data_IF_975227693468
#
_entry.id   IF_975227693468
#
_cell.length_a   1.000
_cell.length_b   1.000
_cell.length_c   1.000
_cell.angle_alpha   90.00
_cell.angle_beta   90.00
_cell.angle_gamma   90.00
#
_symmetry.space_group_name_H-M   'P 1'
#
loop_
_entity.id
_entity.type
_entity.pdbx_description
1 polymer ?
#
# COMPACT_ATOMS: atom_id res chain seq x y z
N UNK A 1 -19.07 -11.30 18.43
CA UNK A 1 -18.14 -12.57 17.73
C UNK A 1 -17.20 -12.11 16.96
N UNK A 2 -16.06 -12.66 17.09
CA UNK A 2 -14.77 -11.75 16.66
C UNK A 2 -15.25 -11.76 14.86
N UNK A 3 -14.99 -13.45 14.89
CA UNK A 3 -15.52 -13.42 13.04
C UNK A 3 -16.36 -13.00 12.32
N UNK A 4 -17.34 -12.60 13.01
CA UNK A 4 -18.56 -11.51 12.64
C UNK A 4 -18.13 -10.30 12.02
N UNK A 5 -16.54 -10.01 13.31
CA UNK A 5 -16.13 -8.44 12.82
C UNK A 5 -15.04 -8.30 11.82
N UNK A 6 -14.58 -9.09 11.88
CA UNK A 6 -13.68 -9.81 10.45
C UNK A 6 -14.10 -10.22 9.40
N UNK A 7 -15.71 -10.89 9.32
CA UNK A 7 -16.21 -11.21 8.00
C UNK A 7 -16.80 -9.22 7.34
N UNK A 8 -17.26 -9.05 8.35
CA UNK A 8 -17.96 -7.28 8.22
C UNK A 8 -16.28 -6.25 7.94
N UNK A 9 -15.37 -6.34 8.48
CA UNK A 9 -14.30 -5.64 8.07
C UNK A 9 -13.84 -5.59 6.96
N UNK A 10 -13.56 -7.15 6.44
CA UNK A 10 -12.97 -7.29 5.14
C UNK A 10 -14.02 -7.61 4.12
N UNK A 11 -15.48 -7.19 4.62
CA UNK A 11 -16.43 -6.98 3.00
C UNK A 11 -16.38 -5.56 3.29
N UNK A 12 -16.34 -4.83 3.74
CA UNK A 12 -16.68 -3.42 4.09
C UNK A 12 -15.75 -2.95 2.97
N UNK A 13 -14.49 -3.55 2.96
CA UNK A 13 -12.87 -3.56 2.57
C UNK A 13 -13.40 -3.47 1.13
N UNK A 14 -13.50 -4.95 0.43
CA UNK A 14 -14.03 -5.05 -0.52
C UNK A 14 -14.94 -4.36 -1.34
N UNK A 15 -15.98 -3.90 -0.88
CA UNK A 15 -16.67 -3.36 -1.21
C UNK A 15 -16.73 -1.83 -1.64
N UNK A 16 -15.30 -1.27 -1.19
CA UNK A 16 -14.48 -0.11 -0.75
C UNK A 16 -14.13 0.48 -2.41
N UNK A 17 -14.16 1.66 -2.41
CA UNK A 17 -13.44 2.17 -4.02
C UNK A 17 -12.56 3.41 -3.79
N UNK A 18 -11.44 3.09 -4.11
CA UNK A 18 -10.30 3.55 -4.41
C UNK A 18 -10.31 4.99 -5.15
N UNK A 19 -11.17 4.73 -6.25
CA UNK A 19 -11.63 5.53 -7.40
C UNK A 19 -11.80 7.12 -6.87
N UNK A 20 -10.56 8.36 -7.48
CA UNK A 20 -11.33 9.12 -6.99
C UNK A 20 -10.21 9.86 -5.58
N UNK A 21 -9.56 9.00 -4.74
CA UNK A 21 -9.08 9.04 -3.55
C UNK A 21 -7.47 9.49 -4.36
N UNK A 22 -6.53 10.53 -3.34
CA UNK A 22 -5.45 11.00 -3.68
C UNK A 22 -4.34 9.84 -2.82
N UNK A 23 -3.11 9.80 -3.60
CA UNK A 23 -2.24 8.93 -2.49
C UNK A 23 -2.18 9.25 -0.70
N UNK A 24 -2.34 9.93 -0.28
CA UNK A 24 -2.31 10.11 1.13
C UNK A 24 -3.62 9.51 1.33
N UNK A 25 -4.44 9.56 1.00
CA UNK A 25 -6.09 9.30 1.63
C UNK A 25 -6.28 7.88 1.25
N UNK A 26 -5.41 7.37 -0.07
CA UNK A 26 -5.60 5.89 0.00
C UNK A 26 -4.65 4.79 0.77
N UNK A 27 -3.06 5.66 1.64
CA UNK A 27 -2.43 5.21 2.57
C UNK A 27 -3.15 5.59 4.04
N UNK A 28 -4.06 6.37 4.43
CA UNK A 28 -4.61 6.67 5.07
C UNK A 28 -5.87 5.73 5.40
N UNK A 29 -6.88 5.57 4.22
CA UNK A 29 -7.48 4.11 4.23
C UNK A 29 -7.02 2.75 4.50
N UNK A 30 -5.57 2.56 3.69
CA UNK A 30 -5.03 1.16 4.40
C UNK A 30 -4.65 1.14 5.50
N UNK A 31 -4.15 2.24 6.22
CA UNK A 31 -3.71 2.04 7.45
C UNK A 31 -5.22 2.07 8.61
N UNK A 32 -6.67 2.92 8.31
CA UNK A 32 -7.40 2.28 8.91
C UNK A 32 -8.52 0.91 8.56
N UNK A 33 -7.91 -0.10 7.63
CA UNK A 33 -8.27 -1.30 7.66
C UNK A 33 -7.44 -2.15 8.45
N UNK A 34 -6.02 -1.72 8.42
CA UNK A 34 -5.17 -2.87 9.22
C UNK A 34 -5.09 -2.42 10.57
N UNK A 35 -5.71 -0.92 11.13
CA UNK A 35 -6.12 -1.14 12.09
C UNK A 35 -7.37 -1.89 13.10
N UNK A 36 -8.15 -1.87 12.23
CA UNK A 36 -9.02 -2.24 12.75
C UNK A 36 -9.09 -3.86 12.45
N UNK A 37 -8.80 -4.49 11.65
CA UNK A 37 -8.50 -5.47 11.07
C UNK A 37 -7.26 -6.17 12.10
N UNK A 38 -6.38 -5.48 12.68
CA UNK A 38 -5.52 -5.61 14.05
C UNK A 38 -6.52 -5.61 15.29
N UNK A 39 -6.90 -5.11 15.52
CA UNK A 39 -7.89 -4.57 16.92
C UNK A 39 -8.79 -6.05 17.38
N UNK A 40 -9.16 -6.92 16.11
CA UNK A 40 -10.12 -7.90 16.48
C UNK A 40 -9.72 -9.05 17.02
N UNK A 41 -8.12 -9.15 17.32
CA UNK A 41 -7.63 -9.86 17.96
C UNK A 41 -8.03 -11.26 17.97
N UNK A 42 -8.10 -12.60 16.80
CA UNK A 42 -9.09 -13.48 16.33
C UNK A 42 -8.42 -14.62 16.84
N UNK A 43 -6.82 -14.30 17.26
CA UNK A 43 -5.85 -15.89 17.46
C UNK A 43 -5.70 -15.05 18.72
N UNK A 44 -5.35 -16.24 19.64
CA UNK A 44 -4.52 -16.10 20.99
C UNK A 44 -3.36 -15.45 21.41
N UNK A 45 -2.88 -16.23 20.25
CA UNK A 45 -0.94 -15.61 20.08
C UNK A 45 -1.18 -15.25 18.58
N UNK A 46 0.03 -14.31 18.42
CA UNK A 46 0.25 -13.73 16.87
C UNK A 46 -0.19 -13.34 16.08
N UNK A 47 -1.05 -12.21 16.13
CA UNK A 47 -1.79 -11.89 15.63
C UNK A 47 -1.48 -10.66 14.96
N UNK A 48 0.05 -9.66 15.64
CA UNK A 48 0.83 -9.09 14.58
C UNK A 48 1.19 -9.77 13.56
N UNK A 49 1.97 -10.59 13.26
CA UNK A 49 2.67 -11.77 12.43
C UNK A 49 1.85 -11.83 11.25
N UNK A 50 0.56 -12.73 11.83
CA UNK A 50 -0.89 -13.23 11.28
C UNK A 50 -1.12 -12.06 9.95
N UNK A 51 -1.55 -10.40 11.05
CA UNK A 51 -1.69 -9.27 10.58
C UNK A 51 -1.15 -8.90 9.14
N UNK A 52 0.51 -9.15 9.79
CA UNK A 52 1.27 -8.90 8.75
C UNK A 52 1.61 -9.46 7.66
N UNK A 53 1.32 -10.91 7.91
CA UNK A 53 1.05 -12.10 6.26
C UNK A 53 0.22 -11.53 5.59
N UNK A 54 -1.51 -10.91 6.10
CA UNK A 54 -2.50 -10.74 5.60
C UNK A 54 -2.55 -9.50 5.01
N UNK A 55 -1.80 -8.69 5.40
CA UNK A 55 -1.25 -7.26 4.75
C UNK A 55 -0.67 -7.46 3.63
N UNK A 56 0.86 -8.05 3.72
CA UNK A 56 1.34 -8.26 2.50
C UNK A 56 0.67 -9.13 0.91
N UNK A 57 -0.48 -10.02 1.67
CA UNK A 57 -1.10 -10.71 0.77
C UNK A 57 -1.99 -9.52 -0.17
N UNK A 58 -2.85 -8.95 0.69
CA UNK A 58 -3.70 -8.02 0.66
C UNK A 58 -3.14 -7.12 -0.62
N UNK A 59 -1.66 -5.93 0.08
CA UNK A 59 -1.13 -5.22 -0.58
C UNK A 59 -0.65 -5.68 -2.03
N UNK A 60 -0.46 -7.26 -2.42
CA UNK A 60 0.38 -7.78 -3.26
C UNK A 60 -1.37 -7.90 -4.52
N UNK A 61 -2.83 -8.15 -4.22
CA UNK A 61 -3.89 -8.33 -4.57
C UNK A 61 -4.20 -6.89 -5.28
N UNK A 62 -4.04 -5.76 -4.73
CA UNK A 62 -4.42 -4.29 -4.93
C UNK A 62 -3.22 -3.63 -5.57
N UNK A 63 -2.16 -4.65 -6.39
CA UNK A 63 -1.10 -4.15 -7.13
C UNK A 63 0.22 -4.18 -6.99
N UNK A 64 0.59 -3.67 -5.55
CA UNK A 64 1.62 -3.66 -4.50
C UNK A 64 2.58 -4.73 -5.01
N UNK A 65 4.10 -4.03 -5.22
CA UNK A 65 5.22 -5.39 -4.93
C UNK A 65 5.55 -5.20 -3.49
N UNK A 66 5.34 -5.86 -2.91
CA UNK A 66 5.87 -5.94 -1.26
C UNK A 66 6.54 -7.42 -1.07
N UNK A 67 6.84 -7.43 -0.65
CA UNK A 67 7.94 -8.69 0.80
C UNK A 67 7.35 -8.85 1.85
N UNK A 68 8.48 -9.34 2.81
CA UNK A 68 8.64 -9.51 4.04
C UNK A 68 9.65 -8.37 4.90
N UNK A 69 10.45 -7.57 4.29
CA UNK A 69 11.62 -7.87 4.36
C UNK A 69 11.30 -6.54 5.57
N UNK A 70 10.75 -5.07 5.31
CA UNK A 70 10.49 -4.26 6.32
C UNK A 70 9.74 -4.66 7.61
N UNK A 71 8.93 -5.76 7.00
CA UNK A 71 8.24 -6.09 8.34
C UNK A 71 9.07 -6.62 9.08
N UNK A 72 10.00 -7.74 8.62
CA UNK A 72 10.93 -8.57 9.41
C UNK A 72 11.83 -7.36 10.65
N UNK A 73 12.11 -6.84 9.60
CA UNK A 73 13.27 -5.82 10.14
C UNK A 73 12.95 -4.32 11.02
N UNK A 74 11.45 -4.42 10.80
CA UNK A 74 10.95 -3.12 11.73
C UNK A 74 9.81 -4.11 12.10
N UNK A 75 9.48 -5.15 12.82
CA UNK A 75 8.88 -6.04 13.72
C UNK A 75 8.36 -5.53 14.72
N UNK A 76 9.15 -4.65 15.39
CA UNK A 76 9.18 -4.18 17.28
C UNK A 76 8.18 -2.49 16.67
N UNK A 77 8.64 -2.64 15.76
CA UNK A 77 7.64 -1.10 15.06
C UNK A 77 6.66 -1.13 15.27
N UNK A 78 6.68 -1.92 13.74
CA UNK A 78 5.45 -2.11 13.45
C UNK A 78 4.05 -2.89 14.59
N UNK A 79 4.57 -3.00 15.79
CA UNK A 79 3.87 -4.20 16.48
C UNK A 79 3.52 -3.24 17.44
N UNK A 80 3.95 -2.24 17.51
CA UNK A 80 4.05 -0.98 18.78
C UNK A 80 3.17 0.45 17.99
N UNK A 81 3.52 0.57 16.58
CA UNK A 81 2.67 1.29 15.63
C UNK A 81 0.98 0.70 15.64
N UNK A 82 0.92 -0.56 15.44
CA UNK A 82 -0.19 -0.84 15.63
C UNK A 82 -1.44 -0.77 16.90
N UNK A 83 -0.10 -0.83 18.00
CA UNK A 83 -0.66 -0.81 19.58
C UNK A 83 -1.18 1.13 19.80
N UNK A 84 -0.20 1.92 19.57
CA UNK A 84 -0.14 3.37 19.38
C UNK A 84 -1.61 3.72 18.75
N UNK A 85 -1.73 3.04 17.16
CA UNK A 85 -2.94 3.43 16.60
C UNK A 85 -4.21 3.15 17.04
N UNK A 86 -4.45 2.19 18.49
CA UNK A 86 -5.81 1.66 18.96
C UNK A 86 -5.48 2.55 20.21
N UNK A 87 -4.30 2.96 20.82
CA UNK A 87 -4.59 2.75 22.52
C UNK A 87 -5.11 4.49 22.78
N UNK A 88 -6.41 3.96 23.19
CA UNK A 88 -6.48 5.72 24.19
C UNK A 88 -7.03 5.06 25.68
N UNK A 89 -6.04 6.68 26.61
CA UNK A 89 -6.59 6.17 28.19
C UNK A 89 -6.93 8.20 28.23
N UNK A 90 -7.75 8.38 28.41
CA UNK A 90 -8.55 9.88 28.70
C UNK A 90 -8.45 9.80 30.06
N UNK A 91 -8.05 9.28 31.20
CA UNK A 91 -7.47 9.97 32.03
C UNK A 91 -6.21 10.78 32.12
N UNK A 92 -5.29 9.71 31.19
CA UNK A 92 -3.97 10.77 30.71
C UNK A 92 -4.09 11.42 29.84
N UNK A 93 -4.70 11.47 29.21
CA UNK A 93 -5.56 12.49 27.55
C UNK A 93 -4.48 12.00 26.90
N UNK A 94 -4.29 10.57 26.89
CA UNK A 94 -3.74 9.90 25.22
C UNK A 94 -4.81 9.19 24.49
N UNK A 95 -4.54 9.78 23.57
CA UNK A 95 -5.69 9.39 21.92
C UNK A 95 -4.46 8.90 21.21
N UNK A 96 -5.58 7.98 20.61
CA UNK A 96 -4.71 7.10 19.13
C UNK A 96 -3.92 8.01 18.00
N UNK A 97 -2.93 7.54 17.86
CA UNK A 97 -2.04 7.78 17.10
C UNK A 97 -1.95 6.93 15.81
N UNK A 98 -2.18 7.27 14.39
CA UNK A 98 -2.07 6.64 13.36
C UNK A 98 -0.68 7.00 12.71
N UNK A 99 -0.22 8.09 13.12
CA UNK A 99 1.27 8.87 12.06
C UNK A 99 2.32 7.52 12.36
N UNK A 100 2.27 6.58 13.26
CA UNK A 100 3.70 5.66 12.89
C UNK A 100 3.35 4.87 11.89
N UNK A 101 1.97 4.41 12.04
CA UNK A 101 1.60 3.59 11.18
C UNK A 101 1.40 3.99 9.50
N UNK A 102 1.51 5.27 9.17
CA UNK A 102 1.05 5.80 7.91
C UNK A 102 2.76 5.95 7.84
N UNK A 103 3.93 6.54 8.37
CA UNK A 103 5.42 6.48 7.68
C UNK A 103 5.62 5.16 7.56
N UNK A 104 5.30 4.05 8.01
CA UNK A 104 5.69 2.56 8.18
C UNK A 104 4.94 2.46 6.37
N UNK A 105 3.70 2.64 6.35
CA UNK A 105 3.57 2.34 5.05
C UNK A 105 3.72 3.10 3.72
N UNK A 106 4.12 4.42 4.21
CA UNK A 106 4.65 5.34 3.52
C UNK A 106 5.93 4.52 2.68
N UNK A 107 6.87 4.38 3.57
CA UNK A 107 8.12 3.60 3.19
C UNK A 107 8.22 2.36 2.75
N UNK A 108 6.80 1.49 2.82
CA UNK A 108 6.57 0.16 2.41
C UNK A 108 5.96 0.76 1.01
N UNK A 109 5.24 1.13 0.52
CA UNK A 109 4.61 1.61 -0.63
C UNK A 109 5.24 2.44 -1.47
N UNK A 110 5.52 3.51 -1.24
CA UNK A 110 6.10 4.71 -1.68
C UNK A 110 7.31 4.85 -1.76
N UNK A 111 8.32 3.97 -1.04
CA UNK A 111 10.13 3.71 -0.78
C UNK A 111 10.70 4.98 -0.48
N UNK A 112 9.67 5.55 0.81
CA UNK A 112 10.34 6.85 1.25
C UNK A 112 10.99 6.20 2.50
N UNK A 113 12.14 6.77 3.07
CA UNK A 113 12.66 6.87 3.90
C UNK A 113 12.99 7.31 5.12
N UNK A 114 11.25 7.26 6.01
CA UNK A 114 10.89 7.32 7.44
C UNK A 114 11.63 7.13 8.33
N UNK A 115 12.41 7.53 9.55
CA UNK A 115 12.98 7.24 10.30
C UNK A 115 11.79 5.99 11.04
N UNK A 116 12.06 4.60 11.09
CA UNK A 116 11.24 3.86 11.97
C UNK A 116 11.87 3.55 13.47
N UNK A 117 11.76 4.56 14.62
CA UNK A 117 12.13 4.00 15.53
C UNK A 117 11.04 4.19 16.52
N UNK A 118 11.26 2.89 17.22
CA UNK A 118 10.13 2.86 18.77
C UNK A 118 10.12 3.90 19.91
N UNK A 119 10.91 4.66 20.09
CA UNK A 119 11.21 5.65 21.21
C UNK A 119 10.02 6.93 20.92
N UNK A 120 10.18 6.80 19.59
CA UNK A 120 8.97 8.26 19.20
C UNK A 120 7.54 7.69 19.71
N UNK A 121 7.23 6.55 19.87
CA UNK A 121 6.04 5.86 20.47
C UNK A 121 5.69 6.25 21.69
N UNK A 122 6.47 6.35 22.95
CA UNK A 122 6.96 6.85 24.02
C UNK A 122 5.36 7.93 24.32
N UNK A 123 4.77 7.85 24.84
CA UNK A 123 4.00 8.82 25.44
C UNK A 123 4.72 9.85 26.71
N UNK A 124 4.91 11.05 25.90
CA UNK A 124 5.92 12.47 26.78
C UNK A 124 6.79 12.20 26.12
N UNK A 125 7.10 11.61 25.04
CA UNK A 125 8.82 11.94 24.43
C UNK A 125 8.40 13.42 23.63
N UNK A 126 9.50 13.96 24.21
CA UNK A 126 10.17 15.28 23.46
C UNK A 126 11.07 15.16 23.05
N UNK A 127 11.48 15.88 21.46
CA UNK A 127 12.90 15.19 20.35
C UNK A 127 13.77 16.39 21.58
N UNK A 128 13.57 17.43 22.71
CA UNK A 128 14.76 17.60 23.63
C UNK A 128 15.26 16.87 24.26
N UNK A 129 14.83 15.54 24.71
CA UNK A 129 15.99 14.43 25.37
C UNK A 129 16.65 13.61 24.31
N UNK A 130 16.78 14.26 22.95
CA UNK A 130 17.58 13.71 22.11
C UNK A 130 18.48 13.84 22.37
N UNK A 131 19.46 14.64 23.13
CA UNK A 131 20.81 15.24 22.83
C UNK A 131 21.38 14.37 23.88
N UNK A 132 21.07 13.82 25.27
CA UNK A 132 21.32 13.01 26.19
C UNK A 132 21.28 12.29 26.16
N UNK A 133 21.22 11.09 25.13
CA UNK A 133 21.05 9.44 24.87
C UNK A 133 22.57 9.04 24.00
N UNK A 134 23.51 9.41 23.59
CA UNK A 134 24.15 9.03 22.53
C UNK A 134 25.40 8.01 23.51
N UNK A 135 24.87 6.50 23.58
CA UNK A 135 25.62 5.44 23.27
C UNK A 135 25.08 4.03 23.87
N UNK A 136 24.68 3.54 22.45
CA UNK A 136 24.66 2.14 22.39
C UNK A 136 24.88 1.93 20.93
N UNK A 137 25.70 1.60 20.24
CA UNK A 137 25.90 1.31 18.64
C UNK A 137 25.47 -0.34 18.92
N UNK A 138 24.21 -0.19 18.51
CA UNK A 138 24.27 -1.91 17.62
C UNK A 138 24.35 -1.76 16.28
N UNK A 139 25.39 -1.82 15.04
CA UNK A 139 25.76 -1.60 13.84
C UNK A 139 24.85 -3.00 13.28
N UNK A 140 24.09 -3.26 12.40
CA UNK A 140 23.28 -4.10 11.74
C UNK A 140 23.65 -3.27 10.25
N UNK A 141 24.79 -3.32 9.60
CA UNK A 141 24.67 -3.10 8.18
C UNK A 141 24.21 -4.36 7.32
N UNK A 142 23.30 -3.91 7.46
CA UNK A 142 22.36 -4.87 5.82
C UNK A 142 22.30 -4.35 4.87
N UNK A 143 23.03 -3.85 3.70
CA UNK A 143 22.91 -3.15 2.65
C UNK A 143 22.09 -4.48 1.97
N UNK A 144 20.63 -4.10 1.73
CA UNK A 144 19.86 -4.91 1.06
C UNK A 144 18.92 -3.94 0.25
N UNK A 145 19.39 -3.71 -0.68
CA UNK A 145 18.73 -2.56 -1.75
C UNK A 145 17.54 -2.95 -1.64
N UNK A 146 16.36 -2.53 -0.99
CA UNK A 146 15.23 -2.29 -0.91
C UNK A 146 14.37 -1.84 -2.03
N UNK A 147 13.94 -2.80 -3.00
CA UNK A 147 13.36 -2.82 -4.32
C UNK A 147 11.78 -2.08 -4.11
N UNK A 148 12.41 -0.42 -3.59
CA UNK A 148 10.97 0.32 -3.30
C UNK A 148 10.87 0.60 -4.94
N UNK A 149 9.85 -0.11 -5.57
CA UNK A 149 9.62 0.48 -6.91
C UNK A 149 9.54 1.94 -6.58
N UNK A 150 10.25 3.12 -7.26
CA UNK A 150 10.40 4.54 -7.39
C UNK A 150 8.81 4.78 -8.49
N UNK A 151 7.96 4.92 -7.62
CA UNK A 151 6.59 5.19 -9.08
C UNK A 151 7.23 6.35 -9.94
N UNK A 152 8.39 7.13 -9.29
CA UNK A 152 8.70 8.39 -10.24
C UNK A 152 9.46 8.37 -11.66
N UNK A 153 10.18 6.55 -11.85
CA UNK A 153 10.52 5.99 -13.56
C UNK A 153 9.94 5.31 -13.91
N UNK A 154 8.54 5.88 -14.18
CA UNK A 154 7.50 4.63 -15.09
C UNK A 154 7.94 5.84 -16.39
N UNK A 155 7.51 4.83 -17.75
CA UNK A 155 8.14 5.29 -18.97
C UNK A 155 6.81 6.03 -19.13
N UNK A 156 7.04 6.83 -20.48
CA UNK A 156 5.48 7.98 -20.69
C UNK A 156 4.31 7.25 -21.36
N UNK A 157 5.06 5.89 -22.37
CA UNK A 157 4.13 5.32 -22.63
C UNK A 157 3.24 4.26 -21.78
N UNK A 158 3.62 4.01 -20.13
CA UNK A 158 2.81 3.17 -19.40
C UNK A 158 2.03 4.47 -18.68
N UNK A 159 2.83 5.98 -18.42
CA UNK A 159 1.61 7.18 -17.74
C UNK A 159 0.24 7.50 -18.99
N UNK A 160 0.80 7.38 -19.90
CA UNK A 160 -0.34 7.93 -21.28
C UNK A 160 -1.29 6.98 -21.25
N UNK A 161 -1.14 5.70 -20.73
CA UNK A 161 -2.07 4.44 -20.78
C UNK A 161 -2.88 4.77 -19.61
N UNK A 162 -2.09 5.14 -18.70
CA UNK A 162 -3.04 5.38 -17.25
C UNK A 162 -3.57 6.35 -16.92
N UNK A 163 -3.61 7.22 -18.02
CA UNK A 163 -4.03 8.39 -18.28
C UNK A 163 -5.85 8.08 -19.00
N UNK A 164 -4.94 7.11 -20.15
CA UNK A 164 -5.75 6.61 -20.98
C UNK A 164 -7.22 5.84 -20.57
N UNK A 165 -7.35 4.99 -19.78
CA UNK A 165 -7.57 4.53 -18.71
C UNK A 165 -8.56 4.96 -18.05
N UNK A 166 -7.52 6.25 -17.00
CA UNK A 166 -8.76 6.48 -15.74
C UNK A 166 -8.97 5.72 -15.05
N UNK A 167 -10.22 5.88 -14.24
CA UNK A 167 -11.14 5.54 -13.21
C UNK A 167 -12.37 4.72 -14.00
N UNK A 168 -12.07 4.53 -14.80
CA UNK A 168 -13.00 3.32 -15.50
C UNK A 168 -12.81 2.12 -16.24
N UNK A 169 -12.92 1.65 -16.99
CA UNK A 169 -12.63 0.12 -17.62
C UNK A 169 -12.55 0.33 -19.27
N UNK A 170 -11.74 -0.16 -19.74
CA UNK A 170 -11.39 -0.06 -21.48
C UNK A 170 -10.72 -1.31 -22.17
N UNK A 171 -11.71 -1.65 -22.89
CA UNK A 171 -10.74 -2.87 -24.09
C UNK A 171 -9.19 -2.26 -24.81
N UNK A 172 -8.55 -3.26 -24.94
CA UNK A 172 -7.61 -2.95 -25.66
C UNK A 172 -7.82 -1.96 -26.92
N UNK A 173 -8.75 -2.56 -27.94
CA UNK A 173 -9.31 -1.37 -28.58
C UNK A 173 -9.47 0.27 -28.14
N UNK A 174 -10.42 -0.01 -27.28
CA UNK A 174 -10.82 1.57 -26.81
C UNK A 174 -9.22 2.06 -26.72
N UNK A 175 -8.91 1.61 -26.07
CA UNK A 175 -7.18 1.91 -25.26
C UNK A 175 -5.99 2.40 -26.64
N UNK A 176 -6.23 2.04 -27.85
CA UNK A 176 -5.14 2.08 -28.97
C UNK A 176 -5.97 3.28 -29.51
N UNK A 177 -7.09 3.48 -29.80
CA UNK A 177 -8.02 4.21 -30.42
C UNK A 177 -7.27 5.85 -29.50
N UNK A 178 -7.49 5.90 -28.34
CA UNK A 178 -7.45 7.06 -27.43
C UNK A 178 -5.97 7.57 -27.47
N UNK A 179 -5.18 6.51 -27.51
CA UNK A 179 -3.73 7.07 -27.97
C UNK A 179 -3.12 7.26 -29.04
N UNK A 180 -4.34 7.30 -30.26
CA UNK A 180 -4.21 7.07 -31.65
C UNK A 180 -2.67 6.18 -32.30
N UNK A 181 -2.60 4.89 -31.06
CA UNK A 181 -1.85 3.62 -32.16
C UNK A 181 -2.34 2.55 -32.69
N UNK A 182 -1.50 2.57 -34.48
CA UNK A 182 -2.43 1.44 -34.80
C UNK A 182 -1.71 -0.22 -35.08
N UNK A 183 -0.30 0.10 -34.31
CA UNK A 183 0.78 -1.31 -34.15
C UNK A 183 0.39 -2.00 -32.46
N UNK A 184 -1.02 -2.75 -32.68
CA UNK A 184 -1.15 -3.85 -32.00
C UNK A 184 0.11 -4.83 -30.99
N UNK A 185 1.11 -4.93 -31.25
CA UNK A 185 1.83 -5.96 -31.30
C UNK A 185 2.54 -4.62 -30.15
N UNK A 186 3.31 -3.26 -30.69
CA UNK A 186 3.65 -2.57 -30.24
C UNK A 186 2.84 -2.06 -28.49
N UNK A 187 2.12 -1.44 -28.71
CA UNK A 187 0.84 -1.19 -27.68
C UNK A 187 1.35 -2.24 -26.46
N UNK A 188 0.80 -3.47 -27.28
CA UNK A 188 1.07 -5.12 -25.82
C UNK A 188 2.37 -4.88 -25.17
N UNK A 189 3.58 -4.44 -26.01
CA UNK A 189 4.61 -5.17 -25.90
C UNK A 189 5.02 -3.92 -24.81
N UNK A 190 5.24 -2.60 -25.52
CA UNK A 190 5.78 -1.14 -24.82
C UNK A 190 4.56 -0.77 -23.75
N UNK A 191 3.42 -0.59 -23.54
CA UNK A 191 2.26 -0.67 -23.00
C UNK A 191 1.29 -1.28 -21.78
N UNK A 192 1.06 -1.81 -21.97
CA UNK A 192 0.01 -2.55 -21.59
C UNK A 192 0.96 -3.67 -20.59
N UNK A 193 1.19 -4.60 -21.38
CA UNK A 193 2.34 -5.78 -20.80
C UNK A 193 3.41 -5.20 -19.26
N UNK A 194 3.77 -4.57 -19.79
CA UNK A 194 4.99 -3.52 -18.27
C UNK A 194 4.04 -2.85 -17.81
N UNK A 195 2.84 -2.25 -17.81
CA UNK A 195 2.00 -1.97 -16.87
C UNK A 195 1.12 -3.34 -16.02
N UNK A 196 0.80 -4.21 -16.75
CA UNK A 196 0.22 -5.23 -15.78
C UNK A 196 1.69 -5.99 -15.18
N UNK A 197 2.71 -6.00 -15.56
CA UNK A 197 3.47 -6.61 -14.65
C UNK A 197 4.41 -5.50 -13.77
N UNK A 198 3.92 -4.53 -13.65
CA UNK A 198 4.04 -3.45 -12.66
C UNK A 198 2.96 -3.62 -11.93
N UNK A 199 2.24 -4.06 -11.83
CA UNK A 199 0.77 -4.39 -11.11
C UNK A 199 -0.32 -3.07 -11.13
N UNK A 200 0.00 -2.03 -12.04
CA UNK A 200 -0.51 -0.75 -12.38
C UNK A 200 -2.09 -0.94 -12.80
N UNK A 201 -2.21 -2.18 -13.60
CA UNK A 201 -3.15 -2.50 -14.89
C UNK A 201 -3.47 -3.80 -14.29
N UNK A 202 -4.95 -3.96 -13.94
CA UNK A 202 -5.48 -5.34 -13.76
C UNK A 202 -6.42 -5.95 -15.17
N UNK A 203 -6.64 -7.26 -15.13
CA UNK A 203 -7.46 -7.59 -16.72
C UNK A 203 -8.78 -7.84 -15.47
N UNK A 204 -10.26 -7.51 -16.18
CA UNK A 204 -11.54 -7.87 -15.71
C UNK A 204 -11.86 -9.04 -15.97
N UNK A 205 -11.17 -10.25 -16.40
CA UNK A 205 -11.44 -11.55 -16.15
C UNK A 205 -10.07 -11.85 -16.80
N UNK A 206 -9.55 -12.11 -15.72
CA UNK A 206 -7.91 -12.91 -15.12
C UNK A 206 -8.11 -14.30 -16.04
N UNK A 207 -8.54 -14.79 -15.24
CA UNK A 207 -8.78 -16.60 -15.92
C UNK A 207 -8.81 -16.68 -16.84
N UNK A 208 -9.75 -15.75 -17.82
CA UNK A 208 -10.10 -15.99 -19.40
C UNK A 208 -9.56 -14.63 -20.41
N UNK A 209 -8.31 -14.62 -20.90
CA UNK A 209 -7.36 -13.33 -21.18
C UNK A 209 -7.84 -13.17 -22.37
N UNK A 210 -8.26 -14.11 -22.94
CA UNK A 210 -8.46 -14.15 -24.20
C UNK A 210 -10.54 -14.08 -24.40
N UNK A 211 -10.94 -13.38 -23.27
CA UNK A 211 -12.33 -12.90 -23.31
C UNK A 211 -13.22 -11.85 -24.17
N UNK A 212 -13.82 -12.50 -25.07
CA UNK A 212 -14.59 -11.43 -25.91
C UNK A 212 -14.73 -10.27 -25.25
N UNK A 213 -15.16 -9.86 -24.46
CA UNK A 213 -15.28 -8.50 -23.63
C UNK A 213 -14.55 -8.48 -22.46
N UNK A 214 -13.32 -8.53 -23.07
CA UNK A 214 -11.78 -8.49 -21.59
C UNK A 214 -11.86 -6.63 -21.45
N UNK A 215 -11.87 -6.60 -20.35
CA UNK A 215 -11.29 -4.88 -20.59
C UNK A 215 -10.16 -5.13 -19.38
N UNK A 216 -9.56 -4.08 -19.29
CA UNK A 216 -8.66 -3.35 -18.50
C UNK A 216 -9.42 -2.13 -17.65
N UNK A 217 -8.40 -1.85 -16.42
CA UNK A 217 -9.09 -1.09 -14.94
C UNK A 217 -7.59 -1.02 -14.64
N UNK A 218 -7.56 -0.01 -14.10
CA UNK A 218 -6.36 0.24 -12.70
C UNK A 218 -6.09 -0.53 -11.83
N UNK A 219 -5.02 -0.87 -10.70
CA UNK A 219 -5.02 -1.75 -9.44
C UNK A 219 -5.52 -0.06 -8.24
N UNK A 220 -5.26 -0.03 -7.22
CA UNK A 220 -5.38 0.66 -6.44
C UNK A 220 -3.42 1.18 -6.29
N UNK A 221 -2.38 0.74 -7.04
CA UNK A 221 -1.36 1.59 -6.91
C UNK A 221 -1.27 1.96 -8.43
N UNK A 222 -2.12 1.10 -9.16
CA UNK A 222 -2.23 2.42 -10.97
C UNK A 222 -2.87 3.58 -10.38
N UNK A 223 -4.28 3.63 -9.54
CA UNK A 223 -4.58 4.78 -9.36
C UNK A 223 -3.97 5.91 -8.66
N UNK A 224 -3.06 5.16 -7.61
CA UNK A 224 -2.33 6.63 -7.07
C UNK A 224 -1.10 7.20 -7.98
N UNK A 225 -0.55 6.23 -8.83
CA UNK A 225 0.01 6.85 -10.19
C UNK A 225 -0.58 7.81 -11.07
N UNK A 226 -1.90 7.71 -11.04
CA UNK A 226 -2.78 8.08 -12.30
C UNK A 226 -3.26 9.20 -11.41
N UNK A 227 -3.55 9.18 -10.38
CA UNK A 227 -4.09 10.96 -9.70
C UNK A 227 -2.52 11.70 -9.59
N UNK A 228 -1.12 11.59 -9.38
CA UNK A 228 -0.01 11.93 -9.46
C UNK A 228 0.31 12.73 -11.25
N UNK A 229 -0.31 11.40 -12.48
CA UNK A 229 -0.29 12.20 -13.74
C UNK A 229 -0.82 13.27 -14.16
N UNK A 230 -2.14 13.36 -13.23
CA UNK A 230 -3.15 14.49 -13.84
C UNK A 230 -3.57 15.57 -12.65
N UNK A 231 -2.67 15.63 -12.23
CA UNK A 231 -1.68 16.63 -10.92
C UNK A 231 -1.25 17.79 -11.58
#
# INVERSE_FOLDING_TARGET
>A
DIMMALRYDIQQEKDFSYKGLNTDEIIDHIVDFVTLLWQNHPFREGNTRTTAVFVIKYLRSIGFKVDNDLFADNSWYFRNALVRANYRNPSKSIEPNKSFLIRFFRNLLLGEHHELKNRYMLVGYNDVDATSASTHTSTHTSTHASSGDSLSNLSENIKRLLVTIGTGEKSVKEMMEAVGLKNRPNFLEYSLTPAITEGLVKMKYPNSPRHPRQKYLLTVKGLMVYDDCVK
#
